data_IF_715917725844
#
_entry.id   IF_715917725844
#
_cell.length_a   1.000
_cell.length_b   1.000
_cell.length_c   1.000
_cell.angle_alpha   90.00
_cell.angle_beta   90.00
_cell.angle_gamma   90.00
#
_symmetry.space_group_name_H-M   'P 1'
#
loop_
_entity.id
_entity.type
_entity.pdbx_description
1 polymer ?
#
# COMPACT_ATOMS: atom_id res chain seq x y z
N UNK A 1 -18.55 -14.26 -12.17
CA UNK A 1 -18.54 -12.50 -12.88
C UNK A 1 -18.45 -11.69 -11.51
N UNK A 2 -18.78 -12.44 -10.66
CA UNK A 2 -18.52 -10.81 -9.52
C UNK A 2 -17.32 -10.97 -8.20
N UNK A 3 -17.00 -12.46 -8.11
CA UNK A 3 -15.60 -12.35 -7.57
C UNK A 3 -14.25 -11.92 -8.74
N UNK A 4 -14.22 -11.46 -9.77
CA UNK A 4 -13.44 -11.12 -10.83
C UNK A 4 -13.55 -9.46 -10.30
N UNK A 5 -14.89 -9.17 -10.11
CA UNK A 5 -14.62 -7.45 -9.88
C UNK A 5 -14.56 -7.05 -8.61
N UNK A 6 -14.31 -7.94 -7.60
CA UNK A 6 -13.46 -7.59 -5.94
C UNK A 6 -12.54 -7.71 -5.98
N UNK A 7 -11.76 -8.32 -6.80
CA UNK A 7 -10.30 -9.01 -6.71
C UNK A 7 -9.81 -7.51 -7.87
N UNK A 8 -10.56 -7.09 -8.84
CA UNK A 8 -10.42 -5.32 -9.62
C UNK A 8 -10.08 -4.33 -8.58
N UNK A 9 -11.37 -4.49 -7.79
CA UNK A 9 -11.71 -3.30 -6.85
C UNK A 9 -10.34 -3.14 -5.98
N UNK A 10 -9.75 -4.16 -5.54
CA UNK A 10 -8.85 -4.36 -4.33
C UNK A 10 -7.29 -3.92 -5.65
N UNK A 11 -7.32 -4.44 -6.50
CA UNK A 11 -6.13 -4.38 -7.61
C UNK A 11 -5.78 -2.73 -7.96
N UNK A 12 -7.02 -2.25 -7.87
CA UNK A 12 -7.34 -0.77 -8.40
C UNK A 12 -6.70 0.43 -7.37
N UNK A 13 -6.83 -0.40 -5.61
CA UNK A 13 -6.39 0.03 -4.68
C UNK A 13 -4.47 -0.43 -4.44
N UNK A 14 -4.23 -0.80 -5.23
CA UNK A 14 -2.74 -1.66 -5.07
C UNK A 14 -1.65 -1.23 -5.77
N UNK A 15 -2.11 -1.07 -7.33
CA UNK A 15 -1.41 -1.17 -8.08
C UNK A 15 -0.61 0.53 -8.04
N UNK A 16 -1.25 1.56 -7.41
CA UNK A 16 -0.04 2.84 -7.11
C UNK A 16 0.38 2.33 -6.47
N UNK A 17 0.07 1.35 -5.45
CA UNK A 17 1.04 1.33 -4.16
C UNK A 17 2.42 0.80 -4.25
N UNK A 18 2.39 -0.27 -5.54
CA UNK A 18 3.42 -1.16 -6.06
C UNK A 18 4.33 -0.27 -6.75
N UNK A 19 3.86 0.99 -7.11
CA UNK A 19 5.02 2.25 -7.98
C UNK A 19 5.38 3.11 -7.23
N UNK A 20 5.09 2.91 -5.85
CA UNK A 20 5.63 4.37 -4.55
C UNK A 20 4.54 5.27 -5.17
N UNK A 21 3.50 4.75 -5.12
CA UNK A 21 2.22 5.67 -4.90
C UNK A 21 1.74 6.20 -3.42
N UNK A 22 1.12 7.09 -3.36
CA UNK A 22 0.75 7.53 -1.93
C UNK A 22 -1.23 6.70 -2.27
N UNK A 23 -1.36 6.31 -0.69
CA UNK A 23 -3.42 6.41 -0.63
C UNK A 23 -3.83 7.37 0.85
N UNK A 24 -3.94 8.49 -0.29
CA UNK A 24 -4.68 9.49 0.83
C UNK A 24 -5.82 9.34 1.27
N UNK A 25 -6.91 10.16 2.18
CA UNK A 25 -7.91 10.33 3.00
C UNK A 25 -8.67 10.12 1.82
N UNK A 26 -8.48 10.75 1.17
CA UNK A 26 -9.69 10.97 -0.11
C UNK A 26 -9.66 9.55 -0.94
N UNK A 27 -8.43 8.40 -1.47
CA UNK A 27 -8.56 7.72 -2.06
C UNK A 27 -8.93 6.27 -1.36
N UNK A 28 -8.74 6.78 0.09
CA UNK A 28 -9.07 5.60 0.96
C UNK A 28 -10.45 5.44 1.34
N UNK A 29 -11.50 7.19 1.25
CA UNK A 29 -12.86 7.05 1.20
C UNK A 29 -13.38 6.42 0.07
N UNK A 30 -12.86 6.45 -0.64
CA UNK A 30 -13.49 5.82 -2.45
C UNK A 30 -13.65 4.27 -2.54
N UNK A 31 -12.30 3.80 -1.88
CA UNK A 31 -12.08 2.54 -1.58
C UNK A 31 -13.37 1.78 -0.83
N UNK A 32 -13.21 2.61 0.18
CA UNK A 32 -14.29 1.96 1.32
C UNK A 32 -15.62 2.15 0.79
N UNK A 33 -15.90 2.78 -0.12
CA UNK A 33 -17.37 3.15 -0.47
C UNK A 33 -17.64 1.96 -1.85
N UNK A 34 -16.36 1.80 -2.08
CA UNK A 34 -16.55 0.76 -3.31
C UNK A 34 -17.00 -0.39 -2.99
N UNK A 35 -15.74 -0.96 -2.02
CA UNK A 35 -15.72 -2.02 -1.17
C UNK A 35 -16.78 -2.30 -0.43
N UNK A 36 -17.58 -1.97 -0.13
CA UNK A 36 -18.71 -1.91 1.02
C UNK A 36 -20.18 -2.51 0.05
N UNK A 37 -20.16 -1.49 -1.15
CA UNK A 37 -21.14 -1.77 -1.68
C UNK A 37 -20.73 -3.36 -2.87
N UNK A 38 -19.41 -3.94 -2.83
CA UNK A 38 -19.36 -4.64 -3.42
C UNK A 38 -19.22 -6.13 -2.27
N UNK A 39 -19.41 -5.90 -1.48
CA UNK A 39 -19.58 -6.92 -0.25
C UNK A 39 -18.52 -7.30 0.30
N UNK A 40 -17.46 -6.74 0.31
CA UNK A 40 -15.80 -6.92 0.98
C UNK A 40 -16.23 -6.54 2.01
N UNK A 41 -15.64 -7.77 3.18
CA UNK A 41 -15.61 -7.74 4.50
C UNK A 41 -15.04 -6.51 5.42
N UNK A 42 -15.23 -5.91 6.14
CA UNK A 42 -14.72 -4.45 6.71
C UNK A 42 -13.46 -5.26 7.48
N UNK A 43 -13.24 -5.99 7.76
CA UNK A 43 -11.80 -6.66 8.00
C UNK A 43 -10.67 -6.65 6.80
N UNK A 44 -10.89 -6.81 6.10
CA UNK A 44 -10.39 -6.69 4.63
C UNK A 44 -9.83 -5.67 4.60
N UNK A 45 -11.29 -4.99 4.22
CA UNK A 45 -10.94 -2.95 4.01
C UNK A 45 -10.29 -2.80 4.83
N UNK A 46 -10.03 -2.52 6.07
CA UNK A 46 -9.15 -2.19 6.83
C UNK A 46 -7.76 -3.11 6.64
N UNK A 47 -7.78 -4.00 7.02
CA UNK A 47 -6.29 -4.65 6.45
C UNK A 47 -5.39 -3.85 5.35
N UNK A 48 -6.06 -3.53 4.02
CA UNK A 48 -5.67 -3.03 3.06
C UNK A 48 -5.40 -1.74 3.21
N UNK A 49 -6.12 -0.89 3.68
CA UNK A 49 -6.42 0.48 4.38
C UNK A 49 -4.71 0.96 4.98
N UNK A 50 -4.87 -0.26 6.16
CA UNK A 50 -3.38 -0.14 7.24
C UNK A 50 -2.16 -0.13 6.24
N UNK A 51 -2.13 -1.29 5.54
CA UNK A 51 -1.21 -1.77 4.63
C UNK A 51 -0.73 -0.63 3.50
N UNK A 52 -1.76 -0.11 3.16
CA UNK A 52 -1.81 1.02 1.85
C UNK A 52 -1.43 2.32 2.61
N UNK A 53 -1.60 2.72 3.89
CA UNK A 53 -1.41 3.65 4.99
C UNK A 53 0.16 3.64 5.14
N UNK A 54 0.90 2.27 5.56
CA UNK A 54 1.69 1.59 5.91
C UNK A 54 2.68 2.49 4.47
N UNK A 55 2.64 2.24 3.54
CA UNK A 55 3.55 1.91 1.98
C UNK A 55 3.55 3.84 1.81
N UNK A 56 2.30 3.78 2.22
CA UNK A 56 2.53 6.07 1.54
C UNK A 56 3.40 6.45 2.43
N UNK A 57 3.44 5.72 3.51
CA UNK A 57 4.38 6.43 4.71
C UNK A 57 5.48 6.08 4.39
N UNK A 58 6.15 4.71 4.21
CA UNK A 58 7.72 5.04 3.52
C UNK A 58 8.13 4.90 2.31
N UNK A 59 7.21 4.97 1.49
CA UNK A 59 7.24 5.77 0.51
C UNK A 59 8.11 6.94 0.47
N UNK A 60 7.25 7.73 1.24
CA UNK A 60 7.48 9.09 1.94
C UNK A 60 9.08 9.92 2.78
N UNK A 61 8.85 8.20 3.16
CA UNK A 61 10.16 8.06 4.52
C UNK A 61 11.05 8.32 3.86
N UNK A 62 11.42 7.61 2.32
CA UNK A 62 12.34 6.92 1.45
C UNK A 62 12.70 8.57 0.73
N UNK A 63 11.70 9.40 -0.05
CA UNK A 63 12.25 10.51 -0.23
C UNK A 63 12.73 11.95 0.88
N UNK A 64 12.18 11.38 2.18
CA UNK A 64 12.42 12.67 2.89
C UNK A 64 14.17 12.06 2.94
N UNK A 65 14.61 10.81 3.30
CA UNK A 65 16.19 10.56 3.56
C UNK A 65 17.22 10.67 2.15
N UNK A 66 16.57 10.70 0.95
CA UNK A 66 16.84 11.24 -0.66
C UNK A 66 17.52 12.59 -0.05
N UNK A 67 16.59 13.31 -0.06
CA UNK A 67 16.56 14.46 0.52
C UNK A 67 17.43 15.25 1.32
N UNK A 68 17.08 14.61 2.62
CA UNK A 68 18.66 14.49 3.66
C UNK A 68 19.90 14.75 3.08
N UNK A 69 20.91 15.58 4.13
CA UNK A 69 22.22 15.82 4.44
C UNK A 69 23.15 14.59 5.12
N UNK A 70 21.84 13.41 5.29
CA UNK A 70 22.63 11.96 5.46
C UNK A 70 24.23 11.44 4.55
N UNK A 71 24.80 10.71 5.18
CA UNK A 71 25.93 10.29 4.54
C UNK A 71 25.41 9.12 3.82
N UNK A 72 25.96 9.31 2.26
CA UNK A 72 25.20 8.34 1.53
C UNK A 72 25.26 6.49 2.12
N UNK A 73 26.53 6.21 2.67
CA UNK A 73 25.89 4.92 3.83
C UNK A 73 25.09 4.72 5.12
N UNK A 74 24.67 6.02 5.20
CA UNK A 74 23.60 5.68 6.09
C UNK A 74 22.34 5.73 5.07
N UNK A 75 21.97 6.65 4.19
CA UNK A 75 21.01 6.39 3.26
C UNK A 75 20.91 5.12 2.54
N UNK A 76 21.64 4.73 2.25
CA UNK A 76 21.61 2.87 1.92
C UNK A 76 21.38 1.91 3.32
N UNK A 77 21.87 1.82 4.43
CA UNK A 77 21.12 1.06 5.27
C UNK A 77 20.12 1.67 5.60
N UNK A 78 19.08 2.93 5.82
CA UNK A 78 17.75 2.97 5.87
C UNK A 78 17.10 2.25 5.12
N UNK A 79 17.45 2.66 3.01
CA UNK A 79 17.05 2.17 2.49
C UNK A 79 16.91 0.32 2.39
N UNK A 80 17.49 0.13 2.77
CA UNK A 80 17.76 -1.34 2.83
C UNK A 80 16.56 -2.00 3.69
N UNK A 81 16.37 -1.18 4.81
CA UNK A 81 15.12 -1.44 5.87
C UNK A 81 13.60 -1.24 5.29
N UNK A 82 13.87 -0.01 4.95
CA UNK A 82 12.49 0.21 4.23
C UNK A 82 12.31 -0.56 3.27
N UNK A 83 13.06 -1.04 2.15
CA UNK A 83 12.72 -2.23 1.01
C UNK A 83 12.49 -3.22 1.83
N UNK A 84 13.02 -4.05 2.15
CA UNK A 84 12.13 -4.84 3.49
C UNK A 84 10.57 -4.79 4.16
N UNK A 85 10.83 -3.83 4.31
CA UNK A 85 8.51 -3.14 4.92
C UNK A 85 8.42 -2.74 3.72
N UNK A 86 8.88 -2.29 2.78
CA UNK A 86 7.48 -2.66 1.49
C UNK A 86 7.46 -3.73 1.01
N UNK A 87 8.34 -4.89 0.62
CA UNK A 87 8.40 -6.10 0.18
C UNK A 87 7.40 -6.81 0.99
N UNK A 88 7.03 -6.51 2.17
CA UNK A 88 6.49 -7.92 3.22
C UNK A 88 4.93 -7.07 3.05
N UNK A 89 5.20 -5.62 3.29
CA UNK A 89 3.49 -5.29 2.89
C UNK A 89 2.85 -5.37 1.61
N UNK A 90 3.83 -5.62 0.40
CA UNK A 90 3.75 -5.69 -0.81
C UNK A 90 2.72 -7.43 -0.96
N UNK A 91 3.71 -8.08 -0.13
CA UNK A 91 3.46 -9.70 -0.23
C UNK A 91 2.28 -9.80 0.11
N UNK A 92 2.03 -9.38 1.46
CA UNK A 92 0.40 -8.71 2.71
C UNK A 92 -0.67 -8.59 1.62
N UNK A 93 -0.71 -7.60 0.87
CA UNK A 93 -1.59 -7.14 -0.17
C UNK A 93 -1.92 -8.25 -1.22
N UNK A 94 -0.60 -8.92 -2.19
CA UNK A 94 -0.87 -9.64 -2.83
C UNK A 94 -1.67 -10.85 -2.14
N UNK A 95 -1.33 -11.38 -1.16
CA UNK A 95 -1.88 -12.52 -0.69
C UNK A 95 -3.51 -12.36 -0.24
N UNK A 96 -4.25 -10.84 -0.26
CA UNK A 96 -5.52 -10.84 0.12
C UNK A 96 -5.92 -10.79 -1.36
N UNK A 97 -6.07 -10.22 -2.54
CA UNK A 97 -6.56 -10.29 -3.82
C UNK A 97 -6.15 -11.98 -3.66
N UNK A 98 -5.42 -12.29 -3.60
CA UNK A 98 -4.86 -14.28 -4.48
C UNK A 98 -6.30 -15.32 -3.34
N UNK A 99 -7.19 -14.41 -2.45
CA UNK A 99 -7.52 -15.06 -1.61
C UNK A 99 -9.20 -15.55 -2.31
#
# INVERSE_FOLDING_TARGET
MEKNRVHAIIANAVEPLERGGSFSSSDRAKFVQVARTHGIEDSVIEEIIDIGQTLSLIYRHEDLIDASDLPREQKKAVHTELQKSIDENLKALRNIINT
#
